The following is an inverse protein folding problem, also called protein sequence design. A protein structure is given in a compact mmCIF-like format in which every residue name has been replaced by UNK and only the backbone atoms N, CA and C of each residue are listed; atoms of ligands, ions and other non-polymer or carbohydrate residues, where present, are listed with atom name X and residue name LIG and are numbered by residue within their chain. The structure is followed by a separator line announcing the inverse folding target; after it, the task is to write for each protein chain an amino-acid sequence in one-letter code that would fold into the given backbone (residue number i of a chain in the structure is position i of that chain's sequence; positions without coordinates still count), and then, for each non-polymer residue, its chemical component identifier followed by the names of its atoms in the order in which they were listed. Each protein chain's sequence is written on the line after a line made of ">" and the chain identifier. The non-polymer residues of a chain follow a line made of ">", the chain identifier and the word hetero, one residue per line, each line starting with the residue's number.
data_IF_441918563269
#
_entry.id   IF_441918563269
#
_cell.length_a   1.000
_cell.length_b   1.000
_cell.length_c   1.000
_cell.angle_alpha   90.00
_cell.angle_beta   90.00
_cell.angle_gamma   90.00
#
_symmetry.space_group_name_H-M   'P 1'
#
loop_
_entity.id
_entity.type
_entity.pdbx_description
1 polymer ?
#
# COMPACT_ATOMS: atom_id res chain seq x y z
N UNK A 1 -3.25 9.51 -17.37
CA UNK A 1 -3.82 8.89 -16.36
C UNK A 1 -2.58 8.60 -15.33
N UNK A 2 -2.97 8.45 -13.93
CA UNK A 2 -2.00 8.22 -13.04
C UNK A 2 -1.52 7.12 -13.27
N UNK A 3 -0.44 6.81 -13.36
CA UNK A 3 0.23 5.07 -13.18
C UNK A 3 0.63 4.92 -11.83
N UNK A 4 0.49 5.39 -11.15
CA UNK A 4 1.11 5.31 -9.49
C UNK A 4 0.47 6.19 -8.93
N UNK A 5 -1.02 5.39 -8.38
CA UNK A 5 -1.66 5.72 -7.04
C UNK A 5 -1.23 4.90 -5.82
N UNK A 6 -1.28 5.04 -4.59
CA UNK A 6 -1.34 4.98 -3.72
C UNK A 6 -2.56 4.62 -3.30
N UNK A 7 -3.37 3.49 -3.05
CA UNK A 7 -5.10 3.43 -2.29
C UNK A 7 -4.51 3.70 -0.83
N UNK A 8 -5.36 4.46 -0.66
CA UNK A 8 -5.69 4.58 0.83
C UNK A 8 -6.97 3.21 1.65
N UNK A 9 -7.08 3.61 3.11
CA UNK A 9 -7.72 2.47 3.27
C UNK A 9 -9.34 2.21 2.44
N UNK A 10 -9.74 3.96 2.99
CA UNK A 10 -11.35 3.40 2.35
C UNK A 10 -11.14 3.33 0.74
N UNK A 11 -10.56 3.60 0.02
CA UNK A 11 -10.07 2.95 -1.53
C UNK A 11 -10.34 1.73 -1.07
N UNK A 12 -9.50 1.13 -0.25
CA UNK A 12 -9.36 -0.53 -0.28
C UNK A 12 -10.73 -0.85 0.13
N UNK A 13 -11.38 -0.40 1.22
CA UNK A 13 -13.12 -0.62 1.54
C UNK A 13 -13.85 -0.53 0.79
N UNK A 14 -13.82 0.61 -0.23
CA UNK A 14 -14.53 0.74 -1.56
C UNK A 14 -14.30 -0.66 -2.25
N UNK A 15 -13.25 -0.72 -2.29
CA UNK A 15 -12.79 -2.12 -3.67
C UNK A 15 -13.64 -3.85 -2.95
N UNK A 16 -13.47 -3.56 -1.82
CA UNK A 16 -13.75 -4.85 -0.89
C UNK A 16 -15.54 -5.12 -0.78
N UNK A 17 -16.12 -4.09 -0.87
CA UNK A 17 -17.55 -3.74 -1.21
C UNK A 17 -18.09 -4.25 -2.70
N UNK A 18 -17.36 -3.47 -2.88
CA UNK A 18 -17.48 -3.42 -4.85
C UNK A 18 -17.78 -5.05 -5.48
N UNK A 19 -16.56 -5.34 -4.99
CA UNK A 19 -16.02 -6.94 -5.33
C UNK A 19 -16.78 -7.88 -4.59
N UNK A 20 -17.60 -7.83 -3.41
CA UNK A 20 -18.45 -8.84 -2.74
C UNK A 20 -19.67 -8.40 -3.56
N UNK A 21 -20.24 -7.14 -3.76
CA UNK A 21 -21.35 -7.25 -5.17
C UNK A 21 -21.24 -7.65 -6.06
N UNK A 22 -20.23 -8.44 -7.02
CA UNK A 22 -19.74 -8.77 -8.11
C UNK A 22 -19.21 -8.02 -8.83
N UNK A 23 -19.42 -6.25 -8.68
CA UNK A 23 -18.52 -5.49 -9.50
C UNK A 23 -17.14 -5.60 -10.36
N UNK A 24 -17.19 -5.40 -11.68
CA UNK A 24 -16.09 -5.94 -12.50
C UNK A 24 -14.90 -4.44 -11.98
N UNK A 25 -13.68 -5.23 -12.07
CA UNK A 25 -12.28 -4.85 -11.30
C UNK A 25 -12.33 -2.86 -12.67
N UNK A 26 -12.74 -2.95 -13.90
CA UNK A 26 -12.50 -2.05 -14.48
C UNK A 26 -14.46 -0.93 -14.56
N UNK A 27 -15.00 -1.05 -13.49
CA UNK A 27 -15.91 -0.45 -12.94
C UNK A 27 -15.85 0.09 -11.94
N UNK A 28 -14.86 -0.43 -11.20
CA UNK A 28 -14.42 0.20 -9.94
C UNK A 28 -13.57 0.92 -9.89
N UNK A 29 -12.23 0.71 -10.86
CA UNK A 29 -10.79 1.48 -11.36
C UNK A 29 -11.80 2.91 -11.66
N UNK A 30 -12.48 3.19 -12.66
CA UNK A 30 -13.34 4.27 -12.94
C UNK A 30 -14.41 5.04 -11.78
N UNK A 31 -15.08 4.35 -10.95
CA UNK A 31 -15.71 5.04 -9.78
C UNK A 31 -14.66 5.18 -8.34
N UNK A 32 -13.33 4.97 -8.88
CA UNK A 32 -12.24 5.55 -7.85
C UNK A 32 -11.24 6.61 -8.49
N UNK A 33 -11.68 6.69 -9.47
CA UNK A 33 -10.64 8.18 -10.40
C UNK A 33 -9.51 7.01 -10.88
N UNK A 34 -9.04 6.00 -10.85
CA UNK A 34 -7.91 5.33 -10.95
C UNK A 34 -7.26 4.43 -12.19
N UNK A 35 -6.52 4.05 -12.95
CA UNK A 35 -6.31 2.78 -13.77
C UNK A 35 -7.05 1.73 -13.21
N UNK A 36 -7.61 0.87 -14.42
CA UNK A 36 -7.38 -0.63 -14.43
C UNK A 36 -6.65 -1.13 -13.92
N UNK A 37 -5.28 -1.31 -14.49
CA UNK A 37 -3.88 -1.75 -13.84
C UNK A 37 -3.64 -1.46 -12.81
N UNK A 38 -3.97 -0.84 -11.82
CA UNK A 38 -4.03 -0.50 -9.88
C UNK A 38 -5.19 -1.48 -9.58
N UNK A 39 -6.42 -1.49 -9.64
CA UNK A 39 -7.07 -1.91 -9.14
C UNK A 39 -7.05 -3.67 -9.68
N UNK A 40 -6.48 -4.23 -10.89
CA UNK A 40 -6.09 -5.09 -11.13
C UNK A 40 -4.85 -6.04 -10.35
N UNK A 41 -3.88 -5.28 -10.04
CA UNK A 41 -2.70 -5.21 -9.53
C UNK A 41 -2.81 -5.57 -7.63
N UNK A 42 -4.02 -4.39 -7.35
CA UNK A 42 -4.36 -4.52 -6.19
C UNK A 42 -4.96 -6.05 -5.41
N UNK A 43 -5.79 -6.26 -6.25
CA UNK A 43 -6.51 -7.79 -6.25
C UNK A 43 -5.83 -8.80 -6.28
N UNK A 44 -4.86 -9.26 -7.52
CA UNK A 44 -4.03 -9.91 -7.70
C UNK A 44 -2.65 -10.47 -6.33
N UNK A 45 -2.42 -8.99 -5.93
CA UNK A 45 -1.29 -9.31 -4.62
C UNK A 45 -2.23 -9.71 -3.18
N UNK A 46 -3.33 -9.57 -3.03
CA UNK A 46 -3.70 -9.26 -2.05
C UNK A 46 -5.39 -10.53 -2.01
N UNK A 47 -5.50 -10.78 -2.92
CA UNK A 47 -6.76 -12.24 -3.00
C UNK A 47 -5.56 -13.28 -3.20
N UNK A 48 -5.57 -14.46 -1.88
CA UNK A 48 -4.86 -15.38 -2.12
C UNK A 48 -6.31 -16.56 -2.84
N UNK A 49 -5.65 -17.61 -2.93
CA UNK A 49 -6.77 -19.30 -3.28
C UNK A 49 -7.59 -19.15 -2.46
N UNK A 50 -8.85 -19.18 -2.86
CA UNK A 50 -10.11 -19.44 -2.14
C UNK A 50 -10.11 -18.38 -0.79
N UNK A 51 -9.76 -17.44 -1.09
CA UNK A 51 -10.02 -16.00 0.00
C UNK A 51 -10.26 -15.29 -0.85
N UNK A 52 -11.52 -14.64 -0.11
CA UNK A 52 -11.91 -13.30 -0.56
C UNK A 52 -10.87 -11.92 -0.16
N UNK A 53 -11.33 -11.02 -1.04
CA UNK A 53 -10.13 -9.63 -0.61
C UNK A 53 -10.71 -9.09 0.54
N UNK A 54 -10.03 -8.67 1.04
CA UNK A 54 -9.26 -8.22 2.36
C UNK A 54 -8.95 -6.47 2.60
N UNK A 55 -9.95 -5.51 3.00
CA UNK A 55 -9.00 -4.52 2.70
C UNK A 55 -8.11 -4.17 4.15
N UNK A 56 -8.16 -4.42 4.97
CA UNK A 56 -7.46 -4.58 6.33
C UNK A 56 -6.20 -5.32 5.92
N UNK A 57 -6.18 -6.81 5.19
CA UNK A 57 -5.28 -7.61 5.35
C UNK A 57 -4.18 -6.68 4.43
N UNK A 58 -4.40 -6.01 3.58
CA UNK A 58 -4.38 -5.44 2.27
C UNK A 58 -3.51 -3.94 2.37
N UNK A 59 -3.99 -3.87 3.64
CA UNK A 59 -3.43 -2.50 3.74
C UNK A 59 -2.61 -2.78 5.14
N UNK A 60 -2.43 -3.73 5.80
CA UNK A 60 -1.33 -4.52 6.86
C UNK A 60 -0.28 -4.82 6.09
N UNK A 61 -0.37 -5.26 4.65
CA UNK A 61 0.89 -5.92 3.95
C UNK A 61 1.27 -4.68 3.17
N UNK A 62 0.18 -3.50 2.52
CA UNK A 62 0.90 -2.97 2.18
C UNK A 62 2.23 -1.90 3.28
N UNK A 63 1.89 -1.96 4.44
CA UNK A 63 2.56 -0.68 5.37
C UNK A 63 3.89 -1.81 6.03
N UNK A 64 3.64 -3.07 6.24
CA UNK A 64 5.06 -3.71 6.11
C UNK A 64 5.57 -3.75 4.97
N UNK A 65 5.34 -3.32 3.67
CA UNK A 65 6.21 -3.62 2.85
C UNK A 65 7.18 -2.11 2.74
N UNK A 66 5.94 -1.23 3.21
CA UNK A 66 6.61 0.24 3.05
C UNK A 66 7.43 0.92 4.23
N UNK A 67 7.53 -0.14 5.24
CA UNK A 67 8.36 -0.09 6.25
C UNK A 67 9.41 -0.84 6.16
N UNK A 68 9.68 -2.03 5.06
CA UNK A 68 10.77 -2.58 4.85
C UNK A 68 12.06 -1.84 3.40
N UNK A 69 10.73 -1.04 3.24
CA UNK A 69 11.67 0.00 2.27
C UNK A 69 12.06 1.46 2.54
N UNK A 70 11.66 1.59 3.84
CA UNK A 70 12.20 2.56 4.28
C UNK A 70 13.43 3.12 4.97
N UNK A 71 14.48 3.93 4.49
CA UNK A 71 15.80 3.95 4.64
C UNK A 71 15.81 4.46 6.22
N UNK A 72 16.66 3.65 6.99
CA UNK A 72 17.07 4.09 8.58
C UNK A 72 16.94 5.12 8.42
N UNK A 73 17.02 6.17 9.57
CA UNK A 73 17.71 7.34 10.17
C UNK A 73 19.25 6.76 10.14
N UNK A 74 19.91 7.77 9.54
CA UNK A 74 21.29 8.02 9.68
C UNK A 74 21.67 8.02 11.13
N UNK A 75 21.05 8.70 12.40
CA UNK A 75 21.26 8.72 14.01
C UNK A 75 20.89 7.45 14.65
N UNK A 76 19.93 6.73 13.87
CA UNK A 76 19.82 5.10 14.63
C UNK A 76 20.99 4.77 14.93
N UNK A 77 22.06 5.56 14.27
CA UNK A 77 23.42 4.07 14.02
C UNK A 77 24.18 5.37 15.07
N UNK A 78 24.23 4.19 16.31
CA UNK A 78 24.74 4.95 17.92
C UNK A 78 26.22 5.71 17.43
N UNK A 79 27.11 4.79 17.10
CA UNK A 79 28.42 5.31 16.55
C UNK A 79 28.58 6.46 15.61
N UNK A 80 27.52 6.50 14.20
CA UNK A 80 27.23 7.98 13.53
C UNK A 80 27.01 8.88 14.34
N UNK A 81 25.55 8.79 14.99
CA UNK A 81 25.27 9.97 16.46
C UNK A 81 26.70 10.48 16.97
N UNK A 82 27.20 9.68 17.90
CA UNK A 82 28.21 10.18 18.49
C UNK A 82 29.08 10.70 17.91
N UNK A 83 29.78 10.61 16.77
CA UNK A 83 30.76 11.14 15.95
C UNK A 83 29.87 12.64 15.49
N UNK A 84 28.70 12.72 14.88
CA UNK A 84 28.58 13.77 14.80
C UNK A 84 28.09 14.89 15.96
N UNK A 85 27.53 14.15 16.88
CA UNK A 85 27.72 15.00 18.55
C UNK A 85 28.87 15.37 18.66
N UNK A 86 30.20 14.80 18.89
CA UNK A 86 31.50 15.15 19.10
C UNK A 86 32.01 16.25 17.93
N UNK A 87 31.87 16.31 16.56
CA UNK A 87 32.14 16.96 15.78
C UNK A 87 31.36 17.82 15.76
N UNK A 88 30.03 18.33 15.48
CA UNK A 88 29.53 19.49 14.75
C UNK A 88 28.33 20.03 16.41
N UNK A 89 28.13 19.70 16.96
CA UNK A 89 27.00 20.00 18.30
C UNK A 89 27.98 20.03 19.25
#
# INVERSE_FOLDING_TARGET
>A
MNTHKHLSINEREKIMLMLAQGIKPSKIASMLGCSRSIISREISRNCKLNQAYSANTAQINYDKKRQACKPKFKLDDKELCQLVHDKFL
#
